data_IF_887613726922
#
_entry.id   IF_887613726922
#
_cell.length_a   1.000
_cell.length_b   1.000
_cell.length_c   1.000
_cell.angle_alpha   90.00
_cell.angle_beta   90.00
_cell.angle_gamma   90.00
#
_symmetry.space_group_name_H-M   'P 1'
#
loop_
_entity.id
_entity.type
_entity.pdbx_description
1 polymer ?
#
# COMPACT_ATOMS: atom_id res chain seq x y z
N UNK A 1 -14.15 -11.49 3.55
CA UNK A 1 -13.88 -11.02 4.35
C UNK A 1 -15.21 -9.57 4.14
N UNK A 2 -16.29 -9.14 5.38
CA UNK A 2 -17.17 -7.64 5.04
C UNK A 2 -16.49 -6.36 5.87
N UNK A 3 -16.42 -5.74 5.08
CA UNK A 3 -15.84 -4.49 5.57
C UNK A 3 -16.53 -3.53 6.36
N UNK A 4 -15.91 -2.65 7.20
CA UNK A 4 -16.20 -1.91 8.24
C UNK A 4 -16.06 -0.33 7.60
N UNK A 5 -17.28 0.33 7.75
CA UNK A 5 -17.06 1.87 7.23
C UNK A 5 -15.77 2.67 7.97
N UNK A 6 -15.02 2.40 8.76
CA UNK A 6 -14.22 2.31 9.26
C UNK A 6 -12.44 1.93 9.07
N UNK A 7 -12.56 1.31 7.65
CA UNK A 7 -11.74 0.42 7.11
C UNK A 7 -11.28 1.13 5.72
N UNK A 8 -10.12 1.88 5.78
CA UNK A 8 -9.12 2.11 4.66
C UNK A 8 -8.99 1.50 3.94
N UNK A 9 -9.52 1.72 2.24
CA UNK A 9 -9.34 0.55 1.06
C UNK A 9 -8.65 1.51 -0.02
N UNK A 10 -7.77 0.43 -0.54
CA UNK A 10 -7.62 0.50 -1.80
C UNK A 10 -8.45 0.42 -2.97
N UNK A 11 -9.01 1.03 -4.04
CA UNK A 11 -10.06 0.43 -4.73
C UNK A 11 -9.87 1.12 -6.46
N UNK A 12 -10.39 0.73 -7.42
CA UNK A 12 -10.83 1.39 -8.43
C UNK A 12 -11.65 2.03 -8.49
N UNK A 13 -13.03 2.11 -10.11
CA UNK A 13 -14.11 2.84 -10.34
C UNK A 13 -15.12 1.40 -10.04
N UNK A 14 -14.79 0.21 -9.51
CA UNK A 14 -15.95 -0.44 -9.75
C UNK A 14 -15.68 -1.63 -8.25
N UNK A 15 -14.84 -1.49 -7.80
CA UNK A 15 -14.49 -2.84 -6.46
C UNK A 15 -13.23 -2.03 -5.45
N UNK A 16 -13.37 -3.11 -4.26
CA UNK A 16 -11.93 -2.98 -3.44
C UNK A 16 -11.10 -3.77 -3.98
N UNK A 17 -9.65 -3.17 -3.87
CA UNK A 17 -8.71 -4.00 -4.27
C UNK A 17 -7.89 -4.37 -3.25
N UNK A 18 -7.82 -3.84 -2.31
CA UNK A 18 -7.25 -4.20 -1.24
C UNK A 18 -8.09 -3.25 0.58
N UNK A 19 -7.46 -3.49 1.40
CA UNK A 19 -7.66 -3.21 3.14
C UNK A 19 -5.81 -2.54 3.00
N UNK A 20 -6.44 -0.95 2.94
CA UNK A 20 -4.94 -0.36 2.71
C UNK A 20 -4.02 -0.43 3.96
N UNK A 21 -2.83 -1.09 3.29
CA UNK A 21 -1.96 -1.22 4.44
C UNK A 21 -2.00 -2.47 5.74
N UNK A 22 -2.90 -3.30 5.12
CA UNK A 22 -3.28 -4.72 5.71
C UNK A 22 -3.06 -5.96 4.70
N UNK A 23 -3.92 -5.55 3.86
CA UNK A 23 -3.98 -7.14 2.79
C UNK A 23 -4.83 -6.50 1.51
N UNK A 24 -4.05 -7.32 0.35
CA UNK A 24 -4.71 -7.39 -0.76
C UNK A 24 -5.56 -8.18 -1.02
N UNK A 25 -6.53 -8.03 -1.85
CA UNK A 25 -7.54 -8.50 -2.41
C UNK A 25 -7.53 -9.50 -3.15
N UNK A 26 -8.00 -10.93 -3.27
CA UNK A 26 -7.81 -12.09 -3.68
C UNK A 26 -8.14 -11.81 -5.65
N UNK A 27 -9.00 -11.27 -5.74
CA UNK A 27 -9.40 -10.51 -6.82
C UNK A 27 -8.33 -9.94 -8.26
N UNK A 28 -7.39 -8.99 -7.26
CA UNK A 28 -6.30 -8.35 -7.46
C UNK A 28 -5.13 -8.92 -6.91
N UNK A 29 -4.92 -10.28 -6.27
CA UNK A 29 -3.61 -11.05 -6.87
C UNK A 29 -3.21 -11.40 -7.46
N UNK A 30 -1.51 -11.17 -7.48
CA UNK A 30 -0.61 -12.31 -9.13
C UNK A 30 -1.09 -13.30 -9.09
N UNK A 31 -0.58 -13.87 -10.33
CA UNK A 31 -0.60 -15.22 -10.95
C UNK A 31 -0.12 -15.89 -11.57
N UNK A 32 0.40 -16.65 -11.75
CA UNK A 32 1.13 -17.49 -12.85
C UNK A 32 0.88 -16.93 -14.45
N UNK A 33 -0.52 -16.07 -14.82
CA UNK A 33 -0.97 -15.89 -15.77
C UNK A 33 -0.87 -14.03 -15.85
N UNK A 34 -0.36 -13.46 -14.69
CA UNK A 34 0.00 -12.06 -14.52
C UNK A 34 0.36 -11.55 -15.52
N UNK A 35 -0.13 -10.62 -16.63
CA UNK A 35 1.45 -9.88 -17.34
C UNK A 35 1.70 -8.69 -17.25
N UNK A 36 0.57 -7.75 -16.37
CA UNK A 36 0.21 -6.44 -15.85
C UNK A 36 0.62 -6.63 -14.38
N UNK A 37 1.18 -5.39 -13.81
CA UNK A 37 1.17 -5.18 -12.45
C UNK A 37 0.76 -4.05 -12.32
N UNK A 38 0.30 -3.18 -11.08
CA UNK A 38 -0.04 -1.74 -10.49
C UNK A 38 0.83 -2.12 -9.49
N UNK A 39 1.87 -1.22 -9.28
CA UNK A 39 2.66 -1.27 -8.03
C UNK A 39 2.34 -0.47 -7.51
N UNK A 40 2.22 0.06 -5.84
CA UNK A 40 1.71 0.88 -4.77
C UNK A 40 2.54 0.91 -3.95
N UNK A 41 3.31 2.25 -3.71
CA UNK A 41 4.06 2.55 -2.37
C UNK A 41 4.05 3.20 -1.93
N UNK A 42 3.14 3.57 -0.43
CA UNK A 42 2.13 4.48 0.19
C UNK A 42 2.59 4.85 1.91
N UNK A 43 2.27 5.67 2.10
CA UNK A 43 2.15 6.12 3.33
C UNK A 43 0.85 6.29 4.03
N UNK A 44 0.47 5.90 4.42
CA UNK A 44 -0.70 5.80 5.59
C UNK A 44 -0.54 6.10 6.77
N UNK A 45 -1.51 7.27 7.17
CA UNK A 45 -2.13 7.49 8.84
C UNK A 45 -1.98 6.41 9.93
N UNK A 46 -1.13 6.10 10.74
CA UNK A 46 -1.00 4.98 11.41
C UNK A 46 -2.67 5.20 11.92
N UNK A 47 -2.99 6.00 12.74
CA UNK A 47 -4.60 5.80 13.43
C UNK A 47 -5.59 5.39 12.20
N UNK A 48 -5.60 5.35 10.65
CA UNK A 48 -6.08 4.45 10.14
C UNK A 48 -6.04 2.82 9.61
N UNK A 49 -5.01 2.51 10.38
CA UNK A 49 -4.35 1.13 10.54
C UNK A 49 -4.55 0.54 11.89
N UNK A 50 -4.16 1.28 12.67
CA UNK A 50 -4.34 0.65 13.90
C UNK A 50 -5.67 -0.81 14.81
N UNK A 51 -4.75 -1.11 14.76
CA UNK A 51 -6.03 -2.42 15.17
C UNK A 51 -6.95 -2.95 14.35
N UNK A 52 -7.09 -2.21 13.23
CA UNK A 52 -7.82 -2.93 12.18
C UNK A 52 -7.64 -4.20 11.82
N UNK A 53 -6.40 -4.39 11.55
CA UNK A 53 -6.10 -5.98 10.99
C UNK A 53 -6.29 -7.39 11.79
N UNK A 54 -5.94 -6.74 13.53
CA UNK A 54 -6.75 -7.63 14.32
C UNK A 54 -8.38 -8.28 14.52
N UNK A 55 -9.08 -7.02 13.63
CA UNK A 55 -10.78 -7.60 13.37
C UNK A 55 -10.85 -8.52 12.81
N UNK A 56 -10.23 -8.71 11.82
CA UNK A 56 -9.97 -9.60 10.90
C UNK A 56 -9.81 -10.98 10.73
N UNK A 57 -8.61 -10.93 11.98
CA UNK A 57 -7.86 -11.83 12.45
C UNK A 57 -6.57 -11.91 11.81
N UNK A 58 -6.43 -11.27 11.11
CA UNK A 58 -5.26 -10.52 10.48
C UNK A 58 -4.09 -10.41 10.95
N UNK A 59 -2.72 -11.00 10.56
CA UNK A 59 -1.11 -10.37 11.18
C UNK A 59 -0.32 -10.46 9.99
N UNK A 60 -0.45 -8.95 9.34
CA UNK A 60 0.41 -8.98 8.01
C UNK A 60 1.72 -8.43 8.13
N UNK A 61 3.02 -8.12 8.18
CA UNK A 61 4.16 -7.33 7.79
C UNK A 61 3.84 -6.36 7.34
N UNK A 62 3.01 -6.01 6.60
CA UNK A 62 2.36 -4.63 6.26
C UNK A 62 1.70 -4.01 7.42
N UNK A 63 0.78 -4.53 7.94
CA UNK A 63 -0.45 -4.10 8.97
C UNK A 63 0.64 -3.87 10.36
N UNK A 64 1.94 -4.75 10.97
CA UNK A 64 2.83 -4.05 11.51
C UNK A 64 3.50 -3.47 11.45
N UNK A 65 3.91 -2.85 9.95
CA UNK A 65 4.63 -1.29 9.86
C UNK A 65 3.89 -0.13 9.97
N UNK A 66 2.96 -0.37 9.34
CA UNK A 66 1.94 0.68 8.94
C UNK A 66 1.12 1.16 10.16
N UNK A 67 0.85 0.05 11.27
CA UNK A 67 -0.08 0.95 12.67
C UNK A 67 0.81 1.69 13.56
N UNK A 68 2.38 1.43 13.23
CA UNK A 68 3.30 1.47 14.17
C UNK A 68 3.77 3.35 13.23
N UNK A 69 3.23 3.40 12.13
CA UNK A 69 3.66 4.28 11.58
C UNK A 69 5.56 4.19 10.58
N UNK A 70 5.53 4.43 9.22
CA UNK A 70 6.59 4.70 8.34
C UNK A 70 7.06 6.37 8.03
N UNK A 71 7.80 5.86 7.30
CA UNK A 71 8.71 7.07 7.34
C UNK A 71 7.58 7.53 5.56
N UNK A 72 7.25 8.27 5.84
CA UNK A 72 6.27 9.36 4.34
C UNK A 72 7.21 9.67 3.43
N UNK A 73 8.31 10.02 3.80
CA UNK A 73 9.34 10.30 2.62
C UNK A 73 9.67 9.22 1.81
N UNK A 74 9.68 7.97 2.57
CA UNK A 74 10.63 6.82 1.49
C UNK A 74 8.83 6.13 0.42
N UNK A 75 8.16 6.53 -0.02
CA UNK A 75 7.38 6.04 -0.71
C UNK A 75 7.98 5.63 -2.07
N UNK A 76 8.78 7.03 -2.52
CA UNK A 76 9.00 7.11 -3.95
C UNK A 76 10.20 6.28 -4.07
N UNK A 77 11.44 6.27 -2.91
CA UNK A 77 12.35 5.67 -3.19
C UNK A 77 12.28 3.77 -2.94
N UNK A 78 11.38 3.53 -2.30
CA UNK A 78 10.88 2.67 -2.22
C UNK A 78 10.33 1.75 -3.72
N UNK A 79 9.43 2.50 -4.05
CA UNK A 79 8.83 2.66 -5.69
C UNK A 79 9.90 2.16 -6.29
N UNK A 80 11.08 3.08 -6.51
CA UNK A 80 12.07 3.14 -7.69
C UNK A 80 13.01 1.90 -7.16
N UNK A 81 12.53 1.46 -6.22
CA UNK A 81 13.61 -0.11 -5.67
C UNK A 81 12.78 -0.96 -5.83
N UNK A 82 11.92 -1.30 -6.01
CA UNK A 82 10.52 -1.97 -5.96
C UNK A 82 10.84 -1.98 -7.81
N UNK A 83 10.59 -1.67 -8.56
CA UNK A 83 10.92 -1.26 -10.15
C UNK A 83 12.03 -2.32 -10.54
N UNK A 84 13.33 -1.62 -9.71
CA UNK A 84 14.53 -2.20 -10.42
C UNK A 84 14.42 -3.87 -9.78
N UNK A 85 14.00 -4.26 -8.92
CA UNK A 85 14.29 -5.36 -8.52
C UNK A 85 13.45 -6.27 -9.60
N UNK A 86 11.99 -5.61 -9.52
CA UNK A 86 11.42 -6.45 -10.53
C UNK A 86 11.69 -6.25 -12.30
N UNK A 87 12.37 -5.30 -12.74
CA UNK A 87 12.92 -5.59 -13.89
C UNK A 87 13.89 -6.57 -14.00
N UNK A 88 14.81 -6.47 -12.80
CA UNK A 88 15.95 -7.45 -12.79
C UNK A 88 15.64 -8.98 -12.50
N UNK A 89 14.69 -9.38 -12.30
CA UNK A 89 13.68 -10.47 -11.80
C UNK A 89 13.41 -11.16 -12.85
N UNK A 90 11.99 -10.28 -12.99
CA UNK A 90 11.12 -10.54 -14.23
C UNK A 90 11.41 -10.04 -15.55
N UNK A 91 12.12 -9.09 -15.78
CA UNK A 91 12.02 -8.37 -16.99
C UNK A 91 10.54 -7.52 -16.61
N UNK A 92 11.04 -6.96 -17.98
CA UNK A 92 9.44 -6.22 -18.31
C UNK A 92 9.42 -4.89 -18.94
N UNK A 93 8.46 -4.05 -19.11
CA UNK A 93 8.43 -2.00 -19.38
C UNK A 93 8.13 -1.67 -18.35
N UNK A 94 8.43 -0.47 -17.35
CA UNK A 94 7.73 0.32 -16.71
C UNK A 94 6.63 1.75 -17.01
N UNK A 95 5.77 1.70 -17.04
CA UNK A 95 4.74 2.88 -17.19
C UNK A 95 5.83 4.20 -16.24
N UNK A 96 5.07 5.04 -16.05
CA UNK A 96 5.50 6.53 -15.62
C UNK A 96 5.11 6.30 -14.14
N UNK A 97 6.08 6.70 -13.21
CA UNK A 97 5.37 6.60 -11.39
C UNK A 97 4.39 8.02 -11.61
N UNK A 98 2.87 7.55 -10.82
CA UNK A 98 2.25 8.71 -10.36
C UNK A 98 2.71 8.98 -8.83
N UNK A 99 2.39 10.04 -8.31
CA UNK A 99 2.55 10.57 -7.36
C UNK A 99 1.34 11.78 -6.47
N UNK A 100 0.39 11.02 -6.25
CA UNK A 100 -0.71 11.80 -5.47
C UNK A 100 -0.52 11.27 -3.85
N UNK A 101 -0.85 12.80 -3.61
CA UNK A 101 -0.48 13.60 -2.07
C UNK A 101 -1.76 14.35 -1.72
N UNK A 102 -2.30 13.87 -0.25
CA UNK A 102 -2.80 15.19 0.46
C UNK A 102 -1.33 15.94 1.40
N UNK A 103 -1.24 16.67 0.96
CA UNK A 103 0.31 17.35 1.56
C UNK A 103 -0.19 18.03 3.10
N UNK A 104 -1.49 18.29 3.02
CA UNK A 104 -2.29 18.71 4.40
C UNK A 104 -2.71 17.45 5.50
N UNK A 105 -1.62 16.19 5.15
CA UNK A 105 -2.42 15.18 6.02
C UNK A 105 -0.87 14.54 6.40
N UNK A 106 -0.30 15.06 6.14
CA UNK A 106 1.36 14.55 5.77
C UNK A 106 1.90 15.19 7.38
N UNK A 107 2.30 14.14 7.97
CA UNK A 107 3.16 14.64 9.49
C UNK A 107 3.98 15.15 8.95
N UNK A 108 4.18 16.71 10.39
CA UNK A 108 5.12 17.78 10.45
C UNK A 108 6.73 17.07 11.04
N UNK A 109 7.91 17.25 10.59
CA UNK A 109 9.13 17.03 11.59
C UNK A 109 9.21 17.96 12.16
N UNK A 110 8.71 18.15 13.55
CA UNK A 110 9.19 18.91 14.42
C UNK A 110 10.83 18.99 14.50
N UNK A 111 11.67 20.19 14.30
CA UNK A 111 12.67 20.67 14.62
C UNK A 111 13.30 20.33 16.25
N UNK A 112 14.08 18.74 16.03
CA UNK A 112 15.01 18.94 17.76
C UNK A 112 15.85 19.76 18.23
#
# INVERSE_FOLDING_TARGET
VELQEDVMVIADDEKVLAMAGIMGGLSSAVSDETTEIFLESAFFAPLHIAGRARRFGLHTDASQRYERGVDFELPLLAMHRASQLIAELAGGEFGPITVAEQASQLPTRSAI
#
